data_IF_344168358258
#
_entry.id   IF_344168358258
#
_cell.length_a   1.000
_cell.length_b   1.000
_cell.length_c   1.000
_cell.angle_alpha   90.00
_cell.angle_beta   90.00
_cell.angle_gamma   90.00
#
_symmetry.space_group_name_H-M   'P 1'
#
loop_
_entity.id
_entity.type
_entity.pdbx_description
1 polymer ?
#
# COMPACT_ATOMS: atom_id res chain seq x y z
N UNK A 1 -9.96 -9.05 -2.63
CA UNK A 1 -8.96 -8.30 -1.56
C UNK A 1 -9.26 -6.98 -2.26
N UNK A 2 -8.83 -5.97 -0.96
CA UNK A 2 -8.07 -4.51 -1.50
C UNK A 2 -7.10 -4.59 -0.75
N UNK A 3 -6.16 -3.91 -1.26
CA UNK A 3 -4.74 -3.29 -1.38
C UNK A 3 -4.65 -1.93 -0.49
N UNK A 4 -4.33 -1.60 0.58
CA UNK A 4 -4.20 -0.35 0.57
C UNK A 4 -2.62 0.45 0.98
N UNK A 5 -2.26 1.25 0.30
CA UNK A 5 -0.74 1.66 0.59
C UNK A 5 -0.71 3.14 0.78
N UNK A 6 -0.28 3.13 1.79
CA UNK A 6 -0.47 4.42 2.83
C UNK A 6 1.22 5.09 2.59
N UNK A 7 1.34 6.08 1.88
CA UNK A 7 2.62 6.59 1.72
C UNK A 7 3.61 7.74 2.45
N UNK A 8 4.25 7.31 3.31
CA UNK A 8 4.93 8.16 4.39
C UNK A 8 5.95 8.93 4.29
N UNK A 9 6.64 9.64 4.61
CA UNK A 9 8.24 10.00 3.96
C UNK A 9 8.87 9.17 4.72
N UNK A 10 9.40 8.12 5.82
CA UNK A 10 10.11 7.48 5.95
C UNK A 10 9.55 5.97 5.76
N UNK A 11 7.72 5.70 5.86
CA UNK A 11 7.80 3.97 5.45
C UNK A 11 6.34 4.48 4.94
N UNK A 12 6.39 3.56 4.05
CA UNK A 12 4.91 3.10 3.31
C UNK A 12 4.37 1.71 4.45
N UNK A 13 3.02 2.25 4.59
CA UNK A 13 2.05 0.76 4.99
C UNK A 13 1.61 0.36 4.35
N UNK A 14 1.26 -1.03 4.07
CA UNK A 14 0.48 -1.84 3.22
C UNK A 14 -0.67 -2.58 3.64
N UNK A 15 -1.79 -2.86 3.70
CA UNK A 15 -2.80 -3.71 3.95
C UNK A 15 -3.70 -3.95 3.20
N UNK A 16 -4.05 -5.08 3.59
CA UNK A 16 -4.72 -6.27 2.74
C UNK A 16 -5.81 -6.49 3.27
N UNK A 17 -7.21 -5.98 3.04
CA UNK A 17 -8.20 -5.77 3.35
C UNK A 17 -9.38 -7.08 2.25
N UNK A 18 -10.48 -8.12 3.10
CA UNK A 18 -10.84 -8.86 2.80
C UNK A 18 -12.18 -9.46 3.53
N UNK A 19 -13.19 -8.74 2.95
CA UNK A 19 -14.64 -8.54 3.46
C UNK A 19 -14.55 -7.30 4.56
N UNK A 20 -14.65 -7.40 5.90
CA UNK A 20 -14.30 -6.45 6.66
C UNK A 20 -13.33 -6.30 7.67
N UNK A 21 -12.48 -7.50 7.29
CA UNK A 21 -11.26 -7.57 7.72
C UNK A 21 -9.92 -7.49 6.81
N UNK A 22 -8.71 -6.73 8.14
CA UNK A 22 -7.25 -6.78 7.63
C UNK A 22 -6.74 -8.26 7.41
N UNK A 23 -6.57 -8.86 6.92
CA UNK A 23 -5.77 -9.88 6.89
C UNK A 23 -4.49 -10.21 6.90
N UNK A 24 -3.58 -8.69 6.48
CA UNK A 24 -2.26 -8.80 6.52
C UNK A 24 -1.77 -7.21 6.74
N UNK A 25 -0.69 -6.86 7.14
CA UNK A 25 -0.40 -5.87 7.30
C UNK A 25 1.29 -5.54 7.70
N UNK A 26 1.53 -4.40 6.63
CA UNK A 26 3.35 -4.70 6.38
C UNK A 26 3.59 -3.01 6.60
N UNK A 27 5.03 -3.15 6.81
CA UNK A 27 5.63 -1.99 6.78
C UNK A 27 7.26 -2.22 6.20
N UNK A 28 7.18 -1.07 4.90
CA UNK A 28 8.11 -1.08 4.58
C UNK A 28 9.10 0.54 4.39
N UNK A 29 10.33 0.37 4.12
CA UNK A 29 10.89 1.75 4.28
C UNK A 29 10.74 2.50 2.47
N UNK A 30 10.33 3.58 2.81
CA UNK A 30 9.96 5.06 1.83
C UNK A 30 11.65 5.14 1.11
N UNK A 31 11.49 4.79 -0.03
CA UNK A 31 12.69 4.98 -0.58
C UNK A 31 12.55 5.57 -2.37
N UNK A 32 13.44 7.06 -2.69
CA UNK A 32 12.58 7.53 -3.95
C UNK A 32 13.32 6.98 -4.84
N UNK A 33 14.67 6.16 -4.56
CA UNK A 33 15.64 6.06 -5.56
C UNK A 33 15.17 4.51 -5.85
N UNK A 34 13.89 3.90 -5.25
CA UNK A 34 13.62 2.70 -5.77
C UNK A 34 12.69 2.46 -6.58
N UNK A 35 13.18 1.44 -7.62
CA UNK A 35 12.28 1.55 -8.64
C UNK A 35 11.34 0.57 -8.73
N UNK A 36 10.05 0.68 -9.36
CA UNK A 36 8.96 0.31 -9.55
C UNK A 36 9.13 -1.36 -9.70
N UNK A 37 9.75 -1.76 -10.06
CA UNK A 37 10.38 -3.25 -10.40
C UNK A 37 10.94 -3.80 -8.91
N UNK A 38 11.88 -2.73 -8.08
CA UNK A 38 11.87 -3.39 -6.85
C UNK A 38 10.72 -3.34 -5.92
N UNK A 39 10.44 -3.00 -5.45
CA UNK A 39 9.04 -2.51 -5.08
C UNK A 39 8.37 -3.38 -5.15
N UNK A 40 8.19 -3.85 -6.58
CA UNK A 40 7.21 -4.83 -7.32
C UNK A 40 7.96 -6.44 -6.55
N UNK A 41 9.35 -6.73 -6.42
CA UNK A 41 9.67 -7.54 -5.73
C UNK A 41 9.10 -7.82 -4.82
N UNK A 42 9.56 -6.95 -3.34
CA UNK A 42 9.20 -6.42 -2.23
C UNK A 42 8.06 -6.88 -1.98
N UNK A 43 6.89 -6.14 -2.88
CA UNK A 43 5.47 -6.45 -2.17
C UNK A 43 5.02 -7.99 -2.72
N UNK A 44 5.48 -8.17 -3.53
CA UNK A 44 5.70 -9.81 -4.28
C UNK A 44 6.18 -10.66 -3.18
N UNK A 45 7.38 -10.35 -2.54
CA UNK A 45 7.28 -11.41 -1.73
C UNK A 45 6.53 -11.60 -0.09
N UNK A 46 5.94 -10.09 -0.01
CA UNK A 46 5.09 -10.10 1.16
C UNK A 46 4.08 -10.61 0.87
N UNK A 47 3.37 -10.81 0.20
CA UNK A 47 2.19 -11.64 -0.38
C UNK A 47 2.56 -13.06 -0.43
N UNK A 48 3.58 -13.71 -0.92
CA UNK A 48 4.05 -14.57 -0.99
C UNK A 48 4.12 -15.68 0.64
N UNK A 49 4.81 -15.05 1.37
CA UNK A 49 4.75 -15.23 2.33
C UNK A 49 3.91 -15.31 3.94
N UNK A 50 2.98 -14.14 3.06
CA UNK A 50 1.48 -14.23 3.71
C UNK A 50 0.75 -14.91 3.03
N UNK A 51 0.65 -16.16 1.75
CA UNK A 51 0.30 -17.09 1.41
C UNK A 51 -1.53 -16.76 0.79
N UNK A 52 -0.63 -14.75 0.51
CA UNK A 52 -1.42 -14.33 -0.47
C UNK A 52 -1.72 -14.41 -1.95
N UNK A 53 -2.78 -14.63 -2.99
CA UNK A 53 -2.61 -14.75 -4.37
C UNK A 53 -3.08 -13.03 -5.13
N UNK A 54 -1.46 -12.88 -5.64
CA UNK A 54 -1.92 -10.97 -6.37
C UNK A 54 -3.26 -10.90 -7.06
N UNK A 55 -3.56 -12.35 -7.53
CA UNK A 55 -4.89 -12.11 -8.36
C UNK A 55 -5.96 -12.29 -7.35
N UNK A 56 -5.99 -12.12 -6.82
CA UNK A 56 -7.06 -11.96 -5.72
C UNK A 56 -7.13 -10.50 -5.38
N UNK A 57 -6.59 -9.60 -5.42
CA UNK A 57 -6.26 -8.19 -5.22
C UNK A 57 -7.53 -7.31 -6.40
N UNK A 58 -8.32 -6.90 -6.51
CA UNK A 58 -9.16 -6.15 -7.23
C UNK A 58 -9.17 -5.09 -7.38
N UNK A 59 -8.94 -4.58 -6.02
CA UNK A 59 -8.46 -2.54 -5.83
C UNK A 59 -7.10 -2.53 -5.22
N UNK A 60 -6.87 -1.69 -5.52
CA UNK A 60 -5.48 -0.78 -4.94
C UNK A 60 -5.85 0.73 -4.71
N UNK A 61 -5.57 1.35 -3.05
CA UNK A 61 -5.51 2.65 -3.51
C UNK A 61 -4.75 3.22 -2.47
N UNK A 62 -4.14 3.95 -2.79
CA UNK A 62 -2.95 4.78 -2.59
C UNK A 62 -3.32 5.90 -2.02
N UNK A 63 -2.73 6.17 -0.37
CA UNK A 63 -2.48 7.67 -0.05
C UNK A 63 -1.04 7.49 -0.16
N UNK A 64 -0.90 9.28 -0.67
CA UNK A 64 0.54 9.73 -0.50
C UNK A 64 0.93 10.83 -0.04
N UNK A 65 1.91 11.76 0.81
CA UNK A 65 2.21 12.56 0.83
C UNK A 65 3.72 12.82 0.05
N UNK A 66 3.97 11.96 -0.54
CA UNK A 66 5.43 12.04 -1.08
C UNK A 66 5.15 11.72 -2.67
N UNK A 67 4.98 12.44 -3.52
CA UNK A 67 4.44 13.04 -5.14
C UNK A 67 5.69 11.99 -5.67
N UNK A 68 7.01 12.37 -5.15
CA UNK A 68 7.77 11.50 -6.34
C UNK A 68 8.19 10.48 -6.35
N UNK A 69 7.46 10.15 -5.72
CA UNK A 69 7.60 8.32 -5.24
C UNK A 69 6.40 7.89 -6.20
N UNK A 70 5.02 8.49 -6.39
CA UNK A 70 4.41 7.92 -7.04
C UNK A 70 4.24 7.35 -7.87
N UNK A 71 5.16 7.63 -9.16
CA UNK A 71 5.36 6.92 -10.30
C UNK A 71 5.59 5.71 -10.16
N UNK A 72 6.80 5.29 -9.54
CA UNK A 72 7.13 4.34 -9.04
C UNK A 72 6.20 3.45 -8.89
N UNK A 73 5.55 3.67 -7.56
CA UNK A 73 4.13 2.69 -6.91
C UNK A 73 3.03 2.68 -7.81
N UNK A 74 2.56 3.73 -8.62
CA UNK A 74 1.69 3.29 -9.84
C UNK A 74 1.74 1.82 -10.43
N UNK A 75 3.01 1.92 -11.27
CA UNK A 75 3.63 0.85 -11.71
C UNK A 75 3.88 0.13 -11.21
N UNK A 76 4.27 -0.05 -10.23
CA UNK A 76 4.32 -0.94 -9.57
C UNK A 76 3.34 -2.22 -9.58
N UNK A 77 2.29 -1.50 -8.99
CA UNK A 77 0.40 -1.86 -8.85
C UNK A 77 0.31 -2.10 -10.32
N UNK A 78 0.26 -1.65 -11.34
CA UNK A 78 -0.14 -2.37 -12.79
C UNK A 78 0.67 -3.58 -12.99
N UNK A 79 2.37 -3.53 -13.04
CA UNK A 79 2.90 -4.72 -12.49
C UNK A 79 2.17 -5.97 -11.98
N UNK A 80 1.95 -5.45 -10.82
CA UNK A 80 1.95 -6.44 -9.90
C UNK A 80 0.48 -7.24 -10.02
N UNK A 81 -0.17 -6.66 -9.83
CA UNK A 81 -1.86 -6.42 -9.66
C UNK A 81 -2.61 -6.80 -11.18
N UNK A 82 -1.89 -5.92 -11.99
CA UNK A 82 -2.81 -5.66 -13.55
C UNK A 82 -4.13 -4.72 -13.57
N UNK A 83 -4.00 -3.73 -12.78
CA UNK A 83 -5.28 -3.07 -12.67
C UNK A 83 -4.82 -1.24 -12.44
N UNK A 84 -5.64 -0.54 -12.05
CA UNK A 84 -4.78 0.59 -11.85
C UNK A 84 -5.68 1.37 -10.57
N UNK A 85 -4.37 1.89 -9.94
CA UNK A 85 -4.78 2.23 -8.81
C UNK A 85 -5.31 3.67 -8.30
N UNK A 86 -6.65 3.56 -7.62
CA UNK A 86 -7.03 4.90 -6.83
C UNK A 86 -6.01 5.63 -6.01
N UNK A 87 -5.98 7.15 -6.58
CA UNK A 87 -4.72 7.86 -5.87
C UNK A 87 -5.89 8.59 -5.07
N UNK A 88 -5.32 8.82 -3.49
CA UNK A 88 -5.91 10.26 -3.19
C UNK A 88 -5.08 10.79 -2.36
N UNK A 89 -5.87 11.75 -1.97
CA UNK A 89 -4.29 12.85 -1.49
C UNK A 89 -4.15 12.91 0.10
N UNK A 90 -3.21 12.98 0.68
CA UNK A 90 -2.80 13.14 2.17
C UNK A 90 -4.32 13.48 2.93
N UNK A 91 -4.61 12.84 3.62
CA UNK A 91 -5.58 13.21 4.87
C UNK A 91 -6.65 12.81 4.48
N UNK A 92 -7.17 12.44 3.28
CA UNK A 92 -7.94 11.97 2.68
C UNK A 92 -9.01 11.17 3.43
N UNK A 93 -10.40 11.01 4.58
CA UNK A 93 -10.51 10.08 5.12
C UNK A 93 -11.16 9.06 4.16
N UNK A 94 -11.04 8.05 3.44
CA UNK A 94 -12.06 7.60 2.23
C UNK A 94 -12.75 6.97 3.13
N UNK A 95 -13.80 6.32 2.93
CA UNK A 95 -14.50 5.48 4.05
C UNK A 95 -14.13 4.19 4.49
N UNK A 96 -12.91 3.43 4.13
CA UNK A 96 -11.96 2.94 4.39
C UNK A 96 -11.19 3.59 5.44
N UNK A 97 -11.57 3.13 6.43
CA UNK A 97 -10.53 3.40 7.45
C UNK A 97 -9.61 2.00 8.09
N UNK A 98 -8.49 2.33 7.53
CA UNK A 98 -7.02 1.53 8.53
C UNK A 98 -6.99 1.60 9.48
N UNK A 99 -7.67 0.27 10.03
CA UNK A 99 -7.56 0.16 11.40
C UNK A 99 -6.05 -0.80 12.00
N UNK A 100 -5.32 0.44 12.25
CA UNK A 100 -3.92 -0.61 12.48
C UNK A 100 -4.50 -0.51 14.35
N UNK A 101 -3.55 -1.27 14.81
CA UNK A 101 -3.88 -2.11 15.61
C UNK A 101 -2.79 -0.92 16.92
N UNK A 102 -2.84 -0.08 16.51
CA UNK A 102 -1.66 1.33 17.18
C UNK A 102 -2.24 2.38 16.17
N UNK A 103 -3.33 3.19 16.73
CA UNK A 103 -3.63 4.03 15.94
C UNK A 103 -2.96 5.67 16.41
N UNK A 104 -2.19 5.44 17.38
CA UNK A 104 -0.92 6.39 17.61
C UNK A 104 0.28 6.50 16.51
N UNK A 105 0.46 5.68 15.97
CA UNK A 105 1.46 5.34 14.69
C UNK A 105 0.63 6.51 13.77
N UNK A 106 -0.30 5.72 13.39
CA UNK A 106 -0.97 6.42 12.09
C UNK A 106 -1.07 7.68 12.42
N UNK A 107 -1.53 8.28 13.74
CA UNK A 107 -1.47 10.08 13.75
C UNK A 107 -0.23 10.44 14.07
N UNK A 108 0.86 9.40 14.26
CA UNK A 108 2.28 10.35 14.01
C UNK A 108 2.87 10.16 12.49
N UNK A 109 2.50 9.73 12.08
CA UNK A 109 2.81 9.48 10.51
C UNK A 109 2.38 10.93 9.53
N UNK A 110 1.24 11.68 10.16
CA UNK A 110 1.10 13.24 9.83
C UNK A 110 1.75 14.24 10.31
#
# INVERSE_FOLDING_TARGET
>A
MILLVDVGNTNIVLGVQKDDSYIASWRISTDAKKTSDEYAIQVMQLFEQNDLDPKGVKGVIISSVVPNIMHSLENMVRKCFGIEPVVVGPGIKTGINIKYDNPKEVGADR
#
